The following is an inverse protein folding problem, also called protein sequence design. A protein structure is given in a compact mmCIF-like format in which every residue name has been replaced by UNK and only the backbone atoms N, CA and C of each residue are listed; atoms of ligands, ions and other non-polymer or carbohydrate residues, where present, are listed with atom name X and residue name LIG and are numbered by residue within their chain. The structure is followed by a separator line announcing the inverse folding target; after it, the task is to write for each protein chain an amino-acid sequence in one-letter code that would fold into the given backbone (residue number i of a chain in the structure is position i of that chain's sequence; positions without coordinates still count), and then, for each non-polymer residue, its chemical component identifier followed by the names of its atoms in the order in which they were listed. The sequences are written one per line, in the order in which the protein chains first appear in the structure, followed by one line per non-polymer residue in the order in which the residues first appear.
data_IF_473209556260
#
_entry.id   IF_473209556260
#
_cell.length_a   1.000
_cell.length_b   1.000
_cell.length_c   1.000
_cell.angle_alpha   90.00
_cell.angle_beta   90.00
_cell.angle_gamma   90.00
#
_symmetry.space_group_name_H-M   'P 1'
#
loop_
_entity.id
_entity.type
_entity.pdbx_description
1 polymer ?
#
# COMPACT_ATOMS: atom_id res chain seq x y z
N UNK A 1 -10.57 26.12 -6.10
CA UNK A 1 -10.70 26.62 -5.17
C UNK A 1 -11.11 28.01 -5.52
N UNK A 2 -12.58 27.78 -5.06
CA UNK A 2 -13.26 29.78 -5.10
C UNK A 2 -12.95 30.62 -4.09
N UNK A 3 -12.32 30.20 -3.19
CA UNK A 3 -11.57 31.08 -1.76
C UNK A 3 -10.63 32.03 -2.20
N UNK A 4 -9.84 31.41 -3.30
CA UNK A 4 -8.44 32.02 -4.11
C UNK A 4 -8.90 33.19 -4.74
N UNK A 5 -10.24 33.33 -5.19
CA UNK A 5 -10.25 34.37 -6.53
C UNK A 5 -11.14 36.10 -6.16
N UNK A 6 -10.67 35.71 -4.14
CA UNK A 6 -11.13 37.27 -4.18
C UNK A 6 -10.03 38.17 -3.64
N UNK A 7 -8.91 37.68 -3.28
CA UNK A 7 -7.46 37.97 -3.69
C UNK A 7 -6.51 38.55 -3.98
N UNK A 8 -6.32 39.15 -4.55
CA UNK A 8 -5.30 39.51 -5.32
C UNK A 8 -4.08 38.68 -5.15
N UNK A 9 -3.90 37.80 -6.46
CA UNK A 9 -3.49 36.58 -6.16
C UNK A 9 -2.23 36.82 -6.08
N UNK A 10 -1.43 37.08 -4.90
CA UNK A 10 0.14 36.67 -4.58
C UNK A 10 0.38 35.74 -5.17
N UNK A 11 0.67 35.72 -7.04
CA UNK A 11 1.63 34.69 -7.63
C UNK A 11 3.02 34.73 -7.08
N UNK A 12 3.42 33.65 -6.17
CA UNK A 12 4.46 33.39 -5.55
C UNK A 12 5.51 33.58 -6.88
N UNK A 13 6.63 34.03 -6.95
CA UNK A 13 6.98 33.79 -8.22
C UNK A 13 8.25 32.54 -8.27
N UNK A 14 8.09 31.77 -9.35
CA UNK A 14 8.93 30.48 -9.42
C UNK A 14 10.17 30.68 -9.85
N UNK A 15 11.10 30.87 -9.25
CA UNK A 15 12.60 31.14 -9.70
C UNK A 15 12.97 30.51 -10.23
N UNK A 16 12.92 28.69 -10.40
CA UNK A 16 13.27 28.27 -11.41
C UNK A 16 12.89 28.17 -12.90
N UNK A 17 12.18 29.45 -13.08
CA UNK A 17 11.86 29.64 -14.60
C UNK A 17 10.53 28.34 -15.00
N UNK A 18 10.86 27.50 -14.77
CA UNK A 18 9.67 25.97 -14.97
C UNK A 18 8.19 26.41 -15.05
N UNK A 19 7.76 25.86 -16.58
CA UNK A 19 6.30 25.61 -16.64
C UNK A 19 6.32 24.66 -15.42
N UNK A 20 4.27 25.15 -15.46
CA UNK A 20 3.81 23.80 -14.16
C UNK A 20 3.61 22.62 -14.41
N UNK A 21 3.83 22.41 -16.06
CA UNK A 21 3.65 20.77 -16.12
C UNK A 21 5.38 20.16 -16.12
N UNK A 22 6.64 20.74 -16.71
CA UNK A 22 7.45 20.58 -16.52
C UNK A 22 8.14 20.76 -14.18
N UNK A 23 7.48 21.94 -13.81
CA UNK A 23 7.93 21.64 -12.41
C UNK A 23 7.10 20.42 -11.75
N UNK A 24 5.61 20.14 -12.32
CA UNK A 24 5.53 18.96 -11.22
C UNK A 24 5.86 17.07 -11.98
N UNK A 25 6.65 17.67 -13.32
CA UNK A 25 6.95 16.54 -13.86
C UNK A 25 8.63 16.38 -12.92
N UNK A 26 9.56 17.42 -12.94
CA UNK A 26 10.76 17.23 -12.13
C UNK A 26 10.28 16.75 -10.36
N UNK A 27 9.27 17.62 -9.64
CA UNK A 27 8.96 17.38 -8.81
C UNK A 27 8.19 15.64 -8.59
N UNK A 28 7.45 15.43 -9.35
CA UNK A 28 6.76 13.72 -9.35
C UNK A 28 8.25 12.98 -8.88
N UNK A 29 8.92 13.04 -10.16
CA UNK A 29 10.15 11.78 -9.93
C UNK A 29 10.87 12.39 -8.71
N UNK A 30 11.32 13.91 -8.20
CA UNK A 30 11.52 12.97 -6.75
C UNK A 30 11.01 12.89 -5.68
N UNK A 31 9.90 12.84 -5.95
CA UNK A 31 8.75 11.88 -4.61
C UNK A 31 9.07 10.74 -4.97
N UNK A 32 8.94 10.24 -5.79
CA UNK A 32 8.81 8.76 -6.63
C UNK A 32 10.59 8.08 -6.51
N UNK A 33 11.64 8.93 -6.76
CA UNK A 33 12.63 8.09 -6.10
C UNK A 33 13.34 8.47 -4.92
N UNK A 34 12.45 9.22 -4.07
CA UNK A 34 13.11 8.93 -2.78
C UNK A 34 11.66 8.32 -1.75
N UNK A 35 10.52 8.13 -2.23
CA UNK A 35 9.19 6.89 -2.15
C UNK A 35 10.05 5.64 -1.73
N UNK A 36 10.59 5.52 -3.02
CA UNK A 36 10.95 3.96 -3.41
C UNK A 36 12.29 3.78 -2.69
N UNK A 37 13.35 4.45 -2.23
CA UNK A 37 14.36 4.36 -1.23
C UNK A 37 14.46 4.98 0.29
N UNK A 38 12.73 5.05 0.29
CA UNK A 38 12.58 4.62 1.65
C UNK A 38 13.07 6.17 2.43
N UNK A 39 13.16 7.65 1.70
CA UNK A 39 13.96 8.39 2.14
C UNK A 39 12.62 9.40 2.30
N UNK A 40 12.59 9.95 3.68
CA UNK A 40 10.98 11.00 3.45
C UNK A 40 12.01 12.36 4.55
N UNK A 41 13.05 12.07 4.96
CA UNK A 41 13.85 13.54 5.15
C UNK A 41 15.30 13.62 4.82
N UNK A 42 15.69 14.76 4.90
CA UNK A 42 16.95 14.70 3.61
C UNK A 42 17.99 15.99 4.75
N UNK A 43 18.80 15.90 5.07
CA UNK A 43 20.05 16.90 4.84
C UNK A 43 19.76 17.29 3.47
N UNK A 44 21.06 18.63 3.56
CA UNK A 44 21.11 19.55 2.27
C UNK A 44 22.19 19.23 1.13
N UNK A 45 22.96 18.01 1.74
CA UNK A 45 23.63 17.44 0.62
C UNK A 45 22.72 16.28 0.15
N UNK A 46 22.04 15.25 1.01
CA UNK A 46 21.12 14.11 0.42
C UNK A 46 20.27 14.94 -0.24
N UNK A 47 19.65 16.14 -0.39
CA UNK A 47 18.40 16.90 -1.00
C UNK A 47 19.16 17.16 -2.83
N UNK A 48 20.28 17.73 -2.61
CA UNK A 48 20.39 18.23 -3.62
C UNK A 48 20.69 17.14 -4.68
N UNK A 49 21.71 16.28 -3.98
CA UNK A 49 22.02 14.79 -4.84
C UNK A 49 20.76 14.42 -5.46
N UNK A 50 19.44 14.15 -4.93
CA UNK A 50 18.32 13.61 -5.41
C UNK A 50 17.74 14.70 -6.46
N UNK A 51 17.82 16.03 -6.22
CA UNK A 51 17.63 17.05 -7.45
C UNK A 51 18.14 16.96 -8.74
N UNK A 52 20.05 16.66 -8.18
CA UNK A 52 20.33 16.55 -9.29
C UNK A 52 20.65 15.47 -9.86
N UNK A 53 19.71 14.32 -9.29
CA UNK A 53 19.29 13.00 -10.30
C UNK A 53 18.10 13.39 -11.06
N UNK A 54 17.49 14.08 -10.72
CA UNK A 54 16.34 14.50 -11.76
C UNK A 54 16.58 15.71 -12.58
N UNK A 55 17.79 16.54 -12.52
CA UNK A 55 18.56 17.14 -13.29
C UNK A 55 19.01 16.97 -14.53
N UNK A 56 19.62 15.52 -14.32
CA UNK A 56 20.21 14.19 -15.06
C UNK A 56 19.17 13.53 -16.10
N UNK A 57 18.11 13.59 -15.23
CA UNK A 57 17.03 12.43 -15.67
C UNK A 57 16.18 13.34 -16.99
N UNK A 58 15.92 14.60 -16.45
CA UNK A 58 15.20 15.55 -17.75
C UNK A 58 16.50 16.45 -18.03
N UNK A 59 17.26 15.98 -18.75
CA UNK A 59 18.67 17.03 -19.62
C UNK A 59 18.27 18.06 -20.12
N UNK A 60 16.94 17.96 -20.62
CA UNK A 60 16.08 18.39 -21.77
C UNK A 60 15.27 19.86 -21.39
N UNK A 61 15.11 20.30 -19.93
CA UNK A 61 14.83 20.52 -19.03
C UNK A 61 15.85 21.33 -18.34
N UNK A 62 16.11 22.78 -18.68
CA UNK A 62 16.86 23.89 -18.13
C UNK A 62 16.30 24.11 -16.94
N UNK A 63 17.07 23.31 -15.94
CA UNK A 63 16.80 24.60 -14.35
C UNK A 63 18.12 24.45 -13.64
N UNK A 64 18.10 25.32 -12.87
CA UNK A 64 19.17 25.47 -11.46
C UNK A 64 18.71 24.81 -10.23
N UNK A 65 19.58 24.10 -9.70
CA UNK A 65 19.17 23.12 -8.32
C UNK A 65 18.89 24.43 -7.19
N UNK A 66 19.33 25.20 -7.25
CA UNK A 66 19.57 25.96 -5.89
C UNK A 66 17.94 26.91 -5.72
N UNK A 67 17.38 27.16 -7.69
CA UNK A 67 16.43 27.90 -7.84
C UNK A 67 15.07 27.03 -7.76
N UNK A 68 15.00 25.96 -7.89
CA UNK A 68 14.22 24.67 -7.72
C UNK A 68 14.07 24.59 -6.43
N UNK A 69 15.03 24.56 -5.44
CA UNK A 69 15.17 23.96 -4.02
C UNK A 69 14.25 25.07 -3.51
N UNK A 70 14.55 26.25 -3.62
CA UNK A 70 13.85 27.52 -3.04
C UNK A 70 11.95 27.26 -3.96
N UNK A 71 11.95 26.94 -4.58
CA UNK A 71 10.56 26.77 -5.25
C UNK A 71 9.69 26.18 -4.03
N UNK A 72 10.32 24.68 -4.23
CA UNK A 72 9.78 23.66 -3.54
C UNK A 72 9.68 24.00 -2.07
N UNK A 73 10.68 24.56 -1.27
CA UNK A 73 10.55 25.19 -0.06
C UNK A 73 9.96 26.24 0.21
N UNK A 74 10.02 27.42 -0.85
CA UNK A 74 9.32 28.80 -0.14
C UNK A 74 7.97 29.04 -0.90
N UNK A 75 8.23 29.05 -2.49
CA UNK A 75 7.24 29.12 -3.00
C UNK A 75 5.98 28.40 -3.11
N UNK A 76 5.63 26.81 -3.53
CA UNK A 76 5.07 25.84 -3.75
C UNK A 76 4.99 25.00 -1.91
N UNK A 77 5.92 25.39 -0.84
CA UNK A 77 6.28 24.89 0.53
C UNK A 77 5.79 23.31 0.55
N UNK A 78 5.99 22.67 -0.31
CA UNK A 78 5.96 21.24 -0.54
C UNK A 78 6.90 20.60 0.53
N UNK A 79 8.21 20.85 0.81
CA UNK A 79 8.82 20.61 2.11
C UNK A 79 8.95 21.79 2.53
N UNK A 80 9.63 21.42 4.13
CA UNK A 80 9.80 22.38 5.15
C UNK A 80 11.12 21.99 5.56
N UNK A 81 11.50 23.73 5.96
CA UNK A 81 13.04 23.29 6.30
C UNK A 81 12.96 23.05 8.16
N UNK A 82 13.40 22.15 8.40
CA UNK A 82 13.16 22.34 10.49
C UNK A 82 14.73 22.10 10.58
N UNK A 83 15.64 23.22 11.33
CA UNK A 83 17.02 22.94 11.84
C UNK A 83 17.79 22.83 10.73
N UNK A 84 18.52 21.79 10.45
CA UNK A 84 19.16 21.61 8.95
C UNK A 84 18.78 20.68 8.18
N UNK A 85 17.63 19.89 8.52
CA UNK A 85 17.26 18.90 8.10
C UNK A 85 15.77 19.21 6.83
N UNK A 86 15.29 18.74 5.82
CA UNK A 86 14.22 19.18 5.23
C UNK A 86 13.39 18.14 5.12
N UNK A 87 11.98 18.28 5.08
CA UNK A 87 11.10 16.93 5.18
C UNK A 87 9.66 17.44 4.28
N UNK A 88 9.28 16.62 3.73
CA UNK A 88 7.68 16.62 3.38
C UNK A 88 7.22 17.38 4.41
N UNK A 89 5.68 18.67 4.26
CA UNK A 89 4.83 19.18 4.43
C UNK A 89 3.69 18.64 5.02
N UNK A 90 3.48 17.51 4.06
CA UNK A 90 2.73 16.23 4.40
C UNK A 90 3.27 14.92 3.50
N UNK A 91 3.73 14.04 4.12
CA UNK A 91 3.77 13.01 3.81
C UNK A 91 3.11 12.01 2.40
N UNK A 92 1.82 12.56 2.14
CA UNK A 92 0.90 12.26 1.56
C UNK A 92 1.24 13.01 0.07
N UNK A 93 1.83 14.13 0.05
CA UNK A 93 2.73 15.04 -1.05
C UNK A 93 3.47 13.44 -1.49
N UNK A 94 4.64 13.43 -0.82
CA UNK A 94 5.23 12.46 -1.66
C UNK A 94 4.80 11.33 -2.31
N UNK A 95 3.78 10.61 -1.34
CA UNK A 95 2.93 9.32 -1.98
C UNK A 95 1.94 9.59 -2.96
N UNK A 96 1.62 11.01 -3.44
CA UNK A 96 0.33 11.01 -4.59
C UNK A 96 1.45 11.42 -5.39
N UNK A 97 2.96 12.02 -5.21
CA UNK A 97 3.77 12.66 -6.53
C UNK A 97 4.39 11.09 -7.03
N UNK A 98 4.81 10.27 -5.78
CA UNK A 98 4.93 8.97 -5.92
C UNK A 98 4.24 8.25 -7.37
N UNK A 99 3.28 8.28 -6.86
CA UNK A 99 2.16 7.36 -7.41
C UNK A 99 1.78 8.35 -9.02
N UNK A 100 1.61 9.37 -8.94
CA UNK A 100 1.43 10.19 -10.26
C UNK A 100 2.41 9.77 -11.33
N UNK A 101 3.71 9.54 -11.05
CA UNK A 101 4.86 9.36 -11.83
C UNK A 101 5.11 7.88 -12.27
N UNK A 102 4.69 7.09 -10.91
CA UNK A 102 4.24 5.87 -11.54
C UNK A 102 3.29 5.73 -12.68
N UNK A 103 2.84 6.26 -12.58
CA UNK A 103 1.59 6.14 -13.82
C UNK A 103 1.90 6.73 -15.30
N UNK A 104 3.12 6.99 -15.13
CA UNK A 104 4.17 7.80 -16.45
C UNK A 104 4.68 6.62 -17.04
N UNK A 105 4.99 5.11 -16.17
CA UNK A 105 5.67 4.48 -16.58
C UNK A 105 5.15 3.52 -17.77
N UNK A 106 5.97 2.82 -18.38
CA UNK A 106 5.59 2.19 -19.19
C UNK A 106 5.19 0.99 -19.03
N UNK A 107 3.91 0.31 -19.26
CA UNK A 107 3.56 -1.39 -18.66
C UNK A 107 4.28 -1.79 -18.09
N UNK A 108 5.34 -2.36 -18.60
CA UNK A 108 6.75 -3.58 -18.29
C UNK A 108 7.16 -3.18 -16.93
N UNK A 109 7.88 -1.61 -16.80
CA UNK A 109 8.31 -0.89 -16.17
C UNK A 109 7.53 -0.71 -14.32
N UNK A 110 6.38 -0.43 -14.92
CA UNK A 110 5.36 -0.32 -13.80
C UNK A 110 4.76 -1.88 -13.00
N UNK A 111 4.67 -2.85 -14.11
CA UNK A 111 4.66 -4.36 -13.64
C UNK A 111 5.41 -4.69 -12.82
N UNK A 112 7.19 -4.46 -13.36
CA UNK A 112 7.92 -5.04 -12.66
C UNK A 112 7.96 -4.34 -11.28
N UNK A 113 8.10 -2.84 -11.40
CA UNK A 113 8.07 -2.53 -10.11
C UNK A 113 7.10 -2.33 -8.76
N UNK A 114 5.82 -2.21 -9.32
CA UNK A 114 4.66 -2.95 -8.51
C UNK A 114 4.91 -4.00 -7.74
N UNK A 115 4.90 -5.09 -8.56
CA UNK A 115 5.52 -6.50 -8.01
C UNK A 115 6.97 -6.80 -7.23
N UNK A 116 7.40 -5.96 -7.56
CA UNK A 116 8.86 -5.87 -6.49
C UNK A 116 8.32 -4.71 -4.92
N UNK A 117 7.49 -3.99 -5.66
CA UNK A 117 6.96 -3.17 -3.82
C UNK A 117 6.12 -4.30 -3.29
N UNK A 118 4.87 -4.45 -3.61
CA UNK A 118 4.18 -5.66 -3.21
C UNK A 118 4.97 -6.74 -2.37
N UNK A 119 6.08 -7.31 -3.04
CA UNK A 119 7.28 -8.46 -2.74
C UNK A 119 7.69 -7.65 -1.09
N UNK A 120 8.17 -6.92 -1.54
CA UNK A 120 8.90 -6.59 -0.43
C UNK A 120 8.34 -4.69 0.44
N UNK A 121 7.57 -4.82 0.43
CA UNK A 121 7.37 -3.30 0.86
C UNK A 121 6.26 -4.01 2.60
N UNK A 122 7.14 -3.34 3.61
CA UNK A 122 6.21 -2.86 4.69
C UNK A 122 5.29 -1.70 5.51
N UNK A 123 5.78 -0.97 3.83
CA UNK A 123 5.42 0.36 3.97
C UNK A 123 3.56 0.40 3.68
N UNK A 124 2.78 -1.07 2.84
CA UNK A 124 1.95 -1.48 3.14
C UNK A 124 0.74 -0.63 3.79
N UNK A 125 1.19 -1.55 5.00
CA UNK A 125 0.32 -0.85 6.30
C UNK A 125 0.18 0.27 6.72
N UNK A 126 0.76 1.56 6.36
CA UNK A 126 0.98 2.40 6.85
C UNK A 126 0.67 3.75 5.86
N UNK A 127 0.88 3.59 4.80
CA UNK A 127 1.21 4.68 3.75
C UNK A 127 -0.13 4.73 2.96
N UNK A 128 -0.65 5.65 2.04
CA UNK A 128 -1.81 5.96 1.34
C UNK A 128 -0.97 5.44 -0.15
N UNK A 129 0.29 5.33 -0.73
CA UNK A 129 0.53 5.41 -2.03
C UNK A 129 -0.10 4.53 -3.25
N UNK A 130 -0.39 3.21 -2.72
CA UNK A 130 -0.83 2.38 -3.54
C UNK A 130 -2.78 2.81 -3.84
N UNK A 131 -3.29 3.45 -2.69
CA UNK A 131 -4.75 3.53 -2.53
C UNK A 131 -4.81 4.78 -3.65
N UNK A 132 -3.63 5.75 -3.55
CA UNK A 132 -3.79 7.23 -4.52
C UNK A 132 -2.89 6.16 -6.37
N UNK A 133 -2.21 5.52 -6.35
CA UNK A 133 -1.97 4.81 -7.61
C UNK A 133 -3.10 3.94 -7.62
N UNK A 134 -4.18 3.77 -7.35
CA UNK A 134 -5.33 2.72 -7.93
C UNK A 134 -6.75 3.91 -7.91
N UNK A 135 -6.52 5.29 -7.16
CA UNK A 135 -7.46 6.23 -7.95
C UNK A 135 -7.11 6.89 -9.12
N UNK A 136 -5.96 7.22 -9.37
CA UNK A 136 -5.19 7.10 -10.38
C UNK A 136 -5.37 5.65 -11.81
N UNK A 137 -5.27 4.98 -11.78
CA UNK A 137 -5.41 4.02 -12.71
C UNK A 137 -5.74 2.88 -12.74
N UNK A 138 -7.27 2.53 -11.58
CA UNK A 138 -7.02 1.64 -10.93
C UNK A 138 -7.80 0.01 -11.73
N UNK A 139 -7.93 0.66 -13.38
CA UNK A 139 -8.22 -0.66 -14.16
C UNK A 139 -7.00 -1.21 -14.60
N UNK A 140 -5.69 -0.40 -15.08
CA UNK A 140 -4.51 -0.86 -14.77
C UNK A 140 -3.85 -1.36 -13.79
N UNK A 141 -3.99 -1.12 -12.36
CA UNK A 141 -3.30 -1.47 -11.59
C UNK A 141 -4.48 -3.07 -11.09
N UNK A 142 -5.46 -3.37 -11.50
CA UNK A 142 -6.70 -4.79 -11.65
C UNK A 142 -5.92 -5.60 -12.54
N UNK A 143 -5.43 -4.95 -13.75
CA UNK A 143 -5.16 -6.22 -14.74
C UNK A 143 -3.36 -6.12 -13.93
N UNK A 144 -2.69 -5.65 -13.69
CA UNK A 144 -1.25 -6.03 -13.60
C UNK A 144 -0.69 -6.87 -12.43
N UNK A 145 -1.56 -6.39 -11.57
CA UNK A 145 -1.18 -6.68 -10.13
C UNK A 145 -1.88 -7.17 -9.56
N UNK A 146 -3.41 -6.64 -8.90
CA UNK A 146 -4.71 -7.14 -7.94
C UNK A 146 -4.92 -8.51 -8.52
N UNK A 147 -5.55 -8.55 -10.08
CA UNK A 147 -6.23 -9.81 -10.35
C UNK A 147 -5.06 -10.91 -10.48
N UNK A 148 -4.05 -10.71 -10.74
CA UNK A 148 -2.95 -11.73 -11.14
C UNK A 148 -2.67 -12.23 -9.96
N UNK A 149 -2.41 -11.79 -8.63
CA UNK A 149 -2.88 -12.29 -7.29
C UNK A 149 -3.64 -12.90 -6.65
N UNK A 150 -4.53 -12.42 -6.92
CA UNK A 150 -5.54 -12.74 -6.48
C UNK A 150 -6.00 -14.29 -6.99
N UNK A 151 -6.10 -14.38 -8.74
CA UNK A 151 -5.95 -15.73 -9.43
C UNK A 151 -5.39 -16.53 -8.24
N UNK A 152 -3.87 -16.02 -8.20
CA UNK A 152 -2.68 -17.03 -7.71
C UNK A 152 -3.25 -17.60 -6.49
N UNK A 153 -3.88 -17.01 -5.22
CA UNK A 153 -4.69 -17.01 -4.28
C UNK A 153 -5.78 -17.88 -3.88
N UNK A 154 -6.69 -17.74 -4.98
CA UNK A 154 -8.03 -18.64 -5.64
C UNK A 154 -7.31 -19.88 -5.91
N UNK A 155 -7.04 -19.87 -6.54
CA UNK A 155 -5.92 -21.29 -7.50
C UNK A 155 -5.47 -22.00 -6.23
N UNK A 156 -5.08 -21.42 -5.15
CA UNK A 156 -4.57 -22.60 -4.04
C UNK A 156 -5.74 -22.65 -3.01
N UNK A 157 -6.79 -21.48 -2.88
CA UNK A 157 -7.98 -21.93 -1.98
C UNK A 157 -9.08 -23.07 -2.50
N UNK A 158 -9.15 -22.97 -3.79
CA UNK A 158 -9.63 -23.96 -4.14
C UNK A 158 -9.50 -25.37 -4.08
N UNK A 159 -8.20 -25.92 -4.31
CA UNK A 159 -7.15 -26.72 -3.52
C UNK A 159 -7.34 -27.34 -2.67
N UNK A 160 -7.50 -26.60 -1.53
CA UNK A 160 -7.18 -26.80 0.07
C UNK A 160 -8.19 -26.28 0.71
N UNK A 161 -9.21 -25.59 0.51
CA UNK A 161 -10.26 -25.00 1.28
C UNK A 161 -9.68 -24.08 2.36
N UNK A 162 -10.14 -23.23 3.30
CA UNK A 162 -9.81 -22.77 4.21
C UNK A 162 -9.36 -23.92 5.41
N UNK A 163 -7.95 -24.31 5.27
CA UNK A 163 -7.38 -25.67 5.80
C UNK A 163 -6.52 -24.98 6.38
N UNK A 164 -5.06 -25.49 7.32
CA UNK A 164 -4.20 -25.45 7.93
C UNK A 164 -3.09 -25.88 6.64
N UNK A 165 -3.30 -26.63 5.68
CA UNK A 165 -2.34 -26.26 4.42
C UNK A 165 -2.44 -25.34 3.42
N UNK A 166 -3.61 -24.59 3.43
CA UNK A 166 -3.58 -22.56 3.25
C UNK A 166 -3.60 -21.94 3.62
N UNK A 167 -3.48 -22.32 5.60
CA UNK A 167 -2.78 -21.54 6.23
C UNK A 167 -1.17 -21.80 6.03
N UNK A 168 -0.29 -22.36 6.07
CA UNK A 168 0.71 -22.49 6.01
C UNK A 168 1.26 -22.15 4.56
N UNK A 169 0.57 -22.14 3.66
CA UNK A 169 1.20 -21.44 2.77
C UNK A 169 0.97 -19.54 2.68
N UNK A 170 0.22 -19.38 3.02
CA UNK A 170 0.15 -17.51 3.43
C UNK A 170 0.91 -17.40 4.72
N UNK A 171 1.02 -18.36 5.89
CA UNK A 171 1.97 -18.08 7.20
C UNK A 171 2.54 -18.99 7.61
N UNK A 172 3.97 -18.39 8.67
CA UNK A 172 4.61 -19.62 9.43
C UNK A 172 3.85 -20.03 10.49
N UNK A 173 3.13 -18.71 11.17
CA UNK A 173 2.78 -19.54 12.16
C UNK A 173 1.46 -18.69 13.22
N UNK A 174 1.39 -18.29 14.01
CA UNK A 174 0.77 -17.26 15.17
C UNK A 174 1.76 -16.95 16.05
N UNK A 175 1.20 -15.26 16.18
CA UNK A 175 1.78 -14.90 17.42
C UNK A 175 0.69 -14.37 18.46
N UNK A 176 0.97 -14.60 19.78
CA UNK A 176 -0.30 -14.52 20.56
C UNK A 176 0.78 -12.97 21.23
N UNK A 177 -0.64 -12.10 21.34
CA UNK A 177 -0.24 -10.70 21.94
C UNK A 177 -1.34 -11.03 22.96
N UNK A 178 -0.79 -9.91 24.51
CA UNK A 178 -1.71 -10.36 25.70
C UNK A 178 -1.91 -8.54 25.83
N UNK A 179 -2.77 -8.19 26.15
CA UNK A 179 -3.35 -7.08 26.35
C UNK A 179 -4.60 -6.50 27.33
N UNK A 180 -3.81 -5.28 28.25
CA UNK A 180 -4.73 -5.29 29.50
C UNK A 180 -5.37 -4.40 28.92
N UNK A 181 -6.74 -4.27 29.19
CA UNK A 181 -7.78 -3.84 29.24
C UNK A 181 -9.04 -3.96 29.99
N UNK A 182 -9.32 -1.99 30.65
CA UNK A 182 -10.31 -2.42 31.92
C UNK A 182 -9.50 -3.27 32.84
N UNK A 183 -8.27 -3.50 33.42
CA UNK A 183 -8.15 -4.49 34.20
C UNK A 183 -8.60 -5.86 34.45
N UNK A 184 -9.04 -6.61 32.79
CA UNK A 184 -8.81 -7.68 32.72
C UNK A 184 -7.59 -7.77 31.61
N UNK A 185 -6.88 -8.76 31.51
CA UNK A 185 -6.23 -9.46 30.41
C UNK A 185 -7.31 -10.00 29.27
N UNK A 186 -6.95 -9.36 27.79
CA UNK A 186 -6.74 -9.79 26.75
C UNK A 186 -6.16 -10.47 26.00
N UNK A 187 -6.28 -11.90 25.03
CA UNK A 187 -5.42 -12.47 24.55
C UNK A 187 -5.57 -12.57 22.72
N UNK A 188 -4.46 -11.76 22.10
CA UNK A 188 -5.30 -11.77 20.76
C UNK A 188 -4.20 -12.72 19.69
N UNK A 189 -4.64 -13.49 18.75
CA UNK A 189 -4.09 -14.29 17.44
C UNK A 189 -3.66 -13.17 16.62
N UNK A 190 -2.48 -13.07 15.97
CA UNK A 190 -2.19 -12.66 14.85
C UNK A 190 -1.16 -13.83 13.89
N UNK A 191 -1.11 -13.25 12.79
CA UNK A 191 -0.56 -14.11 11.66
C UNK A 191 0.65 -13.98 11.30
N UNK A 192 2.01 -14.97 11.54
CA UNK A 192 3.52 -14.33 10.93
C UNK A 192 3.32 -14.83 9.63
N UNK A 193 3.52 -13.11 8.72
CA UNK A 193 3.41 -13.23 6.94
C UNK A 193 4.36 -14.67 6.65
N UNK A 194 4.06 -15.34 5.91
CA UNK A 194 5.44 -16.04 5.16
C UNK A 194 5.61 -15.86 3.20
N UNK A 195 4.35 -15.62 3.09
CA UNK A 195 3.83 -15.53 1.83
C UNK A 195 3.71 -13.45 1.24
N UNK A 196 4.60 -12.81 1.65
CA UNK A 196 4.47 -11.29 1.21
C UNK A 196 3.48 -10.91 0.13
N UNK A 197 4.10 -11.04 -0.86
CA UNK A 197 3.07 -11.30 -2.15
C UNK A 197 1.66 -11.31 -1.61
N UNK A 198 1.19 -12.35 -1.53
CA UNK A 198 -0.55 -13.23 -1.39
C UNK A 198 -1.22 -12.16 -0.44
N UNK A 199 -0.75 -12.22 0.54
CA UNK A 199 -0.99 -11.25 2.36
C UNK A 199 -1.23 -9.95 1.71
N UNK A 200 -0.19 -9.00 0.75
CA UNK A 200 -0.01 -8.12 0.44
C UNK A 200 -1.36 -8.19 -0.33
N UNK A 201 -1.62 -8.81 -1.46
CA UNK A 201 -2.82 -8.48 -2.63
C UNK A 201 -3.71 -8.73 -1.75
N UNK A 202 -4.34 -9.50 -0.36
CA UNK A 202 -5.34 -9.57 0.12
C UNK A 202 -5.37 -8.33 0.88
N UNK A 203 -4.50 -7.96 1.76
CA UNK A 203 -4.95 -6.61 2.52
C UNK A 203 -4.94 -5.70 1.68
N UNK A 204 -4.72 -5.54 0.18
CA UNK A 204 -4.28 -4.38 -0.62
C UNK A 204 -6.20 -3.99 -1.33
N UNK A 205 -6.39 -5.31 -1.11
CA UNK A 205 -7.94 -5.57 -2.40
C UNK A 205 -9.05 -5.52 -1.05
N UNK A 206 -8.69 -5.96 -0.14
CA UNK A 206 -9.61 -5.49 1.36
C UNK A 206 -9.55 -3.93 1.39
N UNK A 207 -8.54 -3.25 1.56
CA UNK A 207 -8.60 -1.62 1.88
C UNK A 207 -8.77 -0.89 0.80
N UNK A 208 -8.88 -1.46 -0.92
CA UNK A 208 -9.52 -0.22 -1.44
C UNK A 208 -10.92 -0.98 -1.80
N UNK A 209 -11.35 -1.89 -1.45
CA UNK A 209 -12.87 -2.47 -1.39
C UNK A 209 -13.73 -2.01 -0.31
N UNK A 210 -12.81 -1.50 0.62
CA UNK A 210 -13.27 -0.87 2.30
C UNK A 210 -14.16 -2.48 3.14
N UNK A 211 -13.47 -3.36 2.93
CA UNK A 211 -13.83 -4.23 3.33
C UNK A 211 -14.02 -4.10 5.06
N UNK A 212 -15.39 -4.01 5.62
CA UNK A 212 -15.20 -4.57 6.83
C UNK A 212 -15.38 -5.63 7.57
N UNK A 213 -14.97 -5.55 8.86
CA UNK A 213 -14.61 -7.01 9.59
C UNK A 213 -15.61 -7.25 10.30
N UNK A 214 -16.45 -8.20 9.81
CA UNK A 214 -17.47 -8.82 10.29
C UNK A 214 -16.94 -9.15 11.72
N UNK A 215 -18.44 -8.82 13.27
CA UNK A 215 -18.14 -9.01 14.21
C UNK A 215 -17.49 -10.59 14.38
N UNK A 216 -16.13 -9.93 15.17
CA UNK A 216 -15.20 -11.06 15.50
C UNK A 216 -16.27 -12.31 16.63
N UNK A 217 -16.06 -13.51 16.77
CA UNK A 217 -16.41 -14.45 17.59
C UNK A 217 -14.90 -13.99 18.53
N UNK A 218 -15.19 -13.29 19.60
CA UNK A 218 -14.01 -12.71 20.40
C UNK A 218 -13.67 -14.02 21.51
N UNK A 219 -14.68 -14.49 21.72
CA UNK A 219 -14.50 -15.54 23.12
C UNK A 219 -13.75 -16.70 22.62
N UNK A 220 -13.75 -17.18 21.49
CA UNK A 220 -13.32 -18.17 20.40
C UNK A 220 -11.84 -17.92 20.47
N UNK A 221 -11.51 -16.36 19.80
CA UNK A 221 -10.17 -16.22 19.68
C UNK A 221 -9.59 -15.91 20.99
N UNK A 222 -10.22 -15.23 21.79
CA UNK A 222 -9.74 -15.46 23.28
C UNK A 222 -9.10 -16.67 24.05
N UNK A 223 -9.98 -17.56 24.21
CA UNK A 223 -10.27 -18.82 25.01
C UNK A 223 -9.17 -19.61 24.10
N UNK A 224 -8.99 -19.52 22.70
CA UNK A 224 -7.35 -20.61 22.19
C UNK A 224 -6.16 -19.57 22.65
N UNK A 225 -6.45 -18.08 22.35
CA UNK A 225 -5.07 -17.72 22.34
C UNK A 225 -4.58 -17.98 23.66
N UNK A 226 -5.68 -17.50 25.20
CA UNK A 226 -5.28 -17.78 26.39
C UNK A 226 -4.46 -19.69 26.45
N UNK A 227 -5.27 -20.34 25.92
CA UNK A 227 -4.91 -21.73 26.14
C UNK A 227 -3.37 -21.72 25.24
N UNK A 228 -2.77 -21.34 24.57
CA UNK A 228 -1.80 -20.95 23.93
C UNK A 228 -0.80 -20.27 24.67
N UNK A 229 -1.20 -19.10 25.22
CA UNK A 229 -0.41 -18.30 26.01
C UNK A 229 -0.13 -19.17 27.30
N UNK A 230 -1.15 -19.65 27.48
CA UNK A 230 -0.64 -20.44 29.22
C UNK A 230 0.32 -21.84 29.30
N UNK A 231 0.48 -22.58 28.14
CA UNK A 231 0.82 -23.40 27.56
C UNK A 231 2.15 -23.14 26.69
N UNK A 232 2.45 -22.06 26.62
CA UNK A 232 3.66 -21.60 25.65
C UNK A 232 4.23 -20.31 26.14
N UNK A 233 5.57 -19.76 27.06
CA UNK A 233 6.34 -19.01 27.40
C UNK A 233 6.53 -18.31 26.00
N UNK A 234 6.44 -18.61 24.84
CA UNK A 234 6.67 -18.08 23.71
C UNK A 234 5.51 -17.29 22.65
N UNK A 235 6.37 -16.01 22.58
CA UNK A 235 5.27 -14.78 21.57
C UNK A 235 4.78 -15.31 20.29
N UNK A 236 5.45 -16.58 20.01
CA UNK A 236 5.46 -17.07 17.98
C UNK A 236 5.42 -18.21 18.52
N UNK A 237 4.43 -19.12 17.64
CA UNK A 237 4.47 -20.27 17.88
C UNK A 237 4.52 -20.65 16.28
N UNK A 238 5.08 -21.55 15.70
CA UNK A 238 4.95 -22.60 14.41
C UNK A 238 3.48 -23.06 14.44
N UNK A 239 2.80 -23.12 13.52
CA UNK A 239 1.65 -24.32 13.45
C UNK A 239 1.85 -25.35 14.06
N UNK A 240 3.14 -26.30 13.51
CA UNK A 240 3.30 -27.23 14.03
C UNK A 240 3.26 -27.29 16.29
N UNK A 241 3.73 -26.79 16.39
CA UNK A 241 4.30 -26.33 17.70
C UNK A 241 2.87 -25.54 18.56
N UNK A 242 1.94 -24.90 17.59
CA UNK A 242 0.37 -24.70 18.42
C UNK A 242 -0.54 -25.77 18.19
N UNK A 243 -0.64 -26.32 17.13
CA UNK A 243 -1.55 -27.92 17.26
C UNK A 243 -0.90 -28.94 18.37
N UNK A 244 0.32 -28.75 18.85
CA UNK A 244 -0.04 -29.48 20.20
C UNK A 244 -0.48 -29.49 21.29
N UNK A 245 -0.73 -27.80 21.24
CA UNK A 245 -1.63 -27.33 22.05
C UNK A 245 -2.94 -26.95 22.33
N UNK A 246 -3.47 -26.78 20.96
CA UNK A 246 -5.35 -26.54 20.61
C UNK A 246 -4.84 -27.33 19.49
N UNK A 247 -6.27 -28.35 19.06
CA UNK A 247 -7.27 -28.95 17.91
C UNK A 247 -6.61 -27.94 16.72
N UNK A 248 -6.68 -28.61 15.57
CA UNK A 248 -6.17 -27.94 14.68
C UNK A 248 -8.06 -27.14 14.03
N UNK A 249 -9.25 -27.62 14.77
CA UNK A 249 -10.54 -27.35 14.24
C UNK A 249 -10.70 -25.74 14.96
N UNK A 250 -10.62 -25.78 16.61
CA UNK A 250 -10.44 -24.80 17.44
C UNK A 250 -9.55 -23.69 16.47
N UNK A 251 -8.48 -24.01 16.49
CA UNK A 251 -7.47 -22.98 15.57
C UNK A 251 -7.93 -22.56 13.89
N UNK A 252 -8.37 -23.17 13.58
CA UNK A 252 -9.27 -22.26 12.54
C UNK A 252 -10.06 -21.49 12.64
N UNK A 253 -10.98 -22.40 13.60
CA UNK A 253 -12.52 -21.28 14.00
C UNK A 253 -11.96 -20.11 14.59
N UNK A 254 -10.90 -19.89 15.55
CA UNK A 254 -10.26 -18.41 16.00
C UNK A 254 -9.82 -18.29 14.29
N UNK A 255 -9.31 -18.25 13.79
CA UNK A 255 -9.02 -17.66 12.37
C UNK A 255 -10.28 -17.53 11.06
N UNK A 256 -11.66 -17.51 11.58
CA UNK A 256 -12.79 -17.30 10.98
C UNK A 256 -12.82 -15.70 10.10
N UNK A 257 -12.22 -14.44 11.02
CA UNK A 257 -12.16 -13.63 10.02
C UNK A 257 -11.33 -13.52 9.19
N UNK A 258 -10.43 -14.66 8.79
CA UNK A 258 -9.35 -14.66 7.84
C UNK A 258 -9.97 -15.07 6.81
N UNK A 259 -10.95 -16.05 7.18
CA UNK A 259 -11.70 -16.60 5.88
C UNK A 259 -12.62 -16.22 5.02
N UNK A 260 -13.13 -14.59 5.96
CA UNK A 260 -14.29 -14.12 5.68
C UNK A 260 -13.86 -13.10 4.68
N UNK A 261 -12.23 -12.45 5.12
CA UNK A 261 -11.28 -11.81 3.92
C UNK A 261 -11.30 -12.33 2.71
N UNK A 262 -10.70 -13.79 3.14
CA UNK A 262 -10.16 -14.41 1.61
C UNK A 262 -11.27 -14.48 0.58
N UNK A 263 -12.59 -15.02 1.27
CA UNK A 263 -13.72 -15.11 0.55
C UNK A 263 -14.51 -13.75 -0.13
N UNK A 264 -14.31 -12.69 0.70
CA UNK A 264 -14.72 -11.39 -0.32
C UNK A 264 -13.76 -11.00 -1.15
N UNK A 265 -12.26 -11.14 -1.42
CA UNK A 265 -11.12 -10.58 -2.15
C UNK A 265 -11.34 -11.77 -3.29
N UNK A 266 -11.67 -13.17 -3.42
CA UNK A 266 -12.61 -13.79 -4.00
C UNK A 266 -13.81 -13.85 -5.16
N UNK A 267 -14.17 -12.87 -4.32
CA UNK A 267 -15.51 -12.09 -4.80
C UNK A 267 -15.33 -10.98 -6.14
N UNK A 268 -14.20 -10.38 -5.44
CA UNK A 268 -13.80 -9.15 -6.00
C UNK A 268 -13.25 -9.75 -7.47
N UNK A 269 -12.62 -10.86 -7.35
CA UNK A 269 -12.10 -11.29 -8.85
C UNK A 269 -13.07 -11.76 -9.59
N UNK A 270 -14.28 -12.07 -8.81
CA UNK A 270 -15.42 -12.85 -10.11
C UNK A 270 -16.22 -11.50 -10.50
N UNK A 271 -15.78 -10.02 -9.87
CA UNK A 271 -16.37 -9.00 -10.10
C UNK A 271 -16.04 -8.39 -11.66
N UNK A 272 -14.76 -8.47 -11.39
CA UNK A 272 -13.85 -8.46 -12.37
C UNK A 272 -14.03 -8.78 -13.80
N UNK A 273 -14.10 -10.37 -13.37
CA UNK A 273 -14.19 -11.13 -14.50
C UNK A 273 -15.14 -10.74 -15.47
N UNK A 274 -16.87 -10.32 -14.48
CA UNK A 274 -17.68 -10.45 -15.36
C UNK A 274 -17.94 -8.82 -15.61
N UNK A 275 -16.84 -8.12 -15.21
CA UNK A 275 -16.61 -6.81 -16.00
C UNK A 275 -16.36 -7.02 -17.05
N UNK A 276 -15.22 -7.55 -17.23
CA UNK A 276 -14.87 -8.11 -18.67
C UNK A 276 -14.89 -8.80 -19.82
N UNK A 277 -16.20 -9.65 -19.27
CA UNK A 277 -16.95 -10.52 -19.99
C UNK A 277 -18.34 -9.48 -20.48
N UNK A 278 -18.65 -8.26 -19.76
CA UNK A 278 -19.56 -7.38 -20.48
C UNK A 278 -18.34 -5.76 -21.66
N UNK A 279 -17.74 -5.93 -21.92
CA UNK A 279 -16.97 -5.38 -22.57
C UNK A 279 -17.85 -4.72 -23.30
N UNK A 280 -18.00 -2.95 -23.23
CA UNK A 280 -18.53 -2.52 -24.51
C UNK A 280 -17.86 -2.56 -25.52
N UNK A 281 -19.21 -2.92 -26.40
CA UNK A 281 -18.55 -3.29 -28.38
C UNK A 281 -18.23 -2.03 -28.45
N UNK A 282 -17.69 -2.04 -29.50
CA UNK A 282 -17.03 -0.37 -30.09
C UNK A 282 -18.19 0.38 -30.17
N UNK A 283 -19.46 -0.38 -30.75
CA UNK A 283 -20.97 0.59 -30.61
C UNK A 283 -21.72 1.04 -29.31
N UNK A 284 -20.81 0.76 -28.24
CA UNK A 284 -21.11 1.11 -26.79
C UNK A 284 -20.09 2.25 -26.36
N UNK A 285 -19.11 2.31 -27.04
CA UNK A 285 -18.23 2.83 -26.86
C UNK A 285 -18.28 4.61 -27.72
N UNK A 286 -19.02 3.92 -29.11
CA UNK A 286 -19.31 5.80 -30.22
C UNK A 286 -20.40 5.92 -29.84
N UNK A 287 -21.38 5.50 -29.10
CA UNK A 287 -23.01 5.69 -28.34
C UNK A 287 -22.79 6.59 -27.22
N UNK A 288 -21.58 6.93 -26.74
CA UNK A 288 -21.06 7.60 -25.19
C UNK A 288 -20.57 8.74 -25.92
N UNK A 289 -19.86 8.69 -26.77
CA UNK A 289 -18.79 9.58 -27.14
C UNK A 289 -20.00 11.02 -27.82
#
# INVERSE_FOLDING_TARGET
NMHDATKEAYVRDIRSGLGCEDFKLIFAYFCFKSYFTGQNEFNEVSLRKYLQMCQNKFDNIKFVVDDFLIDITQSVCMLVKEGIDYRFTHRSFQEYFAAWYTCKLIDSEQSELLENWIKNSNAIKTDSYFTMLFNLQGEKVNKIILYPGIKKLRKKYLQTGFSLPFLKYLFSGVNIERRRQEGKWTYHLSLRIKNNYLCNILMQTCKLNNYTYPALNKEIENEVSKKLAENSKKKFLYFSAALKIVPENSLLEALEWLKGQIEFVLSVANKIEKNKTKGKTMEDILSNL
#
